data_IF_368864774345
#
_entry.id   IF_368864774345
#
_cell.length_a   1.000
_cell.length_b   1.000
_cell.length_c   1.000
_cell.angle_alpha   90.00
_cell.angle_beta   90.00
_cell.angle_gamma   90.00
#
_symmetry.space_group_name_H-M   'P 1'
#
loop_
_entity.id
_entity.type
_entity.pdbx_description
1 polymer ?
#
# COMPACT_ATOMS: atom_id res chain seq x y z
N UNK A 1 22.70 4.90 -4.74
CA UNK A 1 21.39 5.56 -3.65
C UNK A 1 21.68 5.80 -3.15
N UNK A 2 22.00 5.08 -1.68
CA UNK A 2 22.49 4.99 -0.31
C UNK A 2 23.53 5.87 -0.16
N UNK A 3 24.49 6.25 -1.13
CA UNK A 3 25.46 7.14 -0.54
C UNK A 3 24.94 8.54 -0.87
N UNK A 4 24.04 8.54 -2.06
CA UNK A 4 23.43 9.69 -2.59
C UNK A 4 22.67 10.56 -1.61
N UNK A 5 22.10 9.96 -0.83
CA UNK A 5 21.13 10.60 0.62
C UNK A 5 22.22 11.00 1.60
N UNK A 6 23.13 10.01 1.86
CA UNK A 6 23.89 10.61 3.13
C UNK A 6 24.65 11.81 2.51
N UNK A 7 25.50 11.50 1.38
CA UNK A 7 25.96 12.99 0.96
C UNK A 7 25.09 14.04 1.05
N UNK A 8 23.67 13.95 0.64
CA UNK A 8 22.65 14.64 0.93
C UNK A 8 22.28 15.27 2.09
N UNK A 9 21.92 14.60 2.64
CA UNK A 9 22.41 14.54 4.31
C UNK A 9 23.00 15.74 5.17
N UNK A 10 24.55 15.03 4.91
CA UNK A 10 25.67 15.76 5.01
C UNK A 10 25.76 17.26 4.79
N UNK A 11 25.21 17.61 3.41
CA UNK A 11 25.44 19.07 3.40
C UNK A 11 24.08 19.68 3.57
N UNK A 12 22.83 18.84 4.17
CA UNK A 12 22.21 20.06 4.24
C UNK A 12 21.84 19.83 5.83
N UNK A 13 22.58 19.12 6.90
CA UNK A 13 22.12 18.80 8.26
C UNK A 13 23.68 18.62 9.04
N UNK A 14 24.66 18.21 8.43
CA UNK A 14 25.71 18.33 8.59
C UNK A 14 26.11 16.50 8.67
N UNK A 15 27.37 16.41 9.02
CA UNK A 15 27.52 14.86 9.04
C UNK A 15 27.36 14.02 10.20
N UNK A 16 27.47 14.89 10.95
CA UNK A 16 28.05 14.19 12.70
C UNK A 16 26.70 13.64 13.44
N UNK A 17 26.95 12.84 14.12
CA UNK A 17 25.86 11.85 14.81
C UNK A 17 25.24 10.71 14.46
N UNK A 18 24.51 9.65 15.07
CA UNK A 18 24.14 8.51 14.73
C UNK A 18 23.14 8.49 13.19
N UNK A 19 23.49 9.34 12.39
CA UNK A 19 22.96 9.01 10.99
C UNK A 19 22.85 7.82 10.48
N UNK A 20 21.43 7.25 10.36
CA UNK A 20 21.16 5.92 10.23
C UNK A 20 20.61 5.76 8.82
N UNK A 21 20.53 4.94 7.61
CA UNK A 21 20.12 4.56 5.95
C UNK A 21 19.08 3.42 6.43
N UNK A 22 17.75 3.55 5.39
CA UNK A 22 17.57 2.54 5.52
C UNK A 22 16.49 2.78 4.16
N UNK A 23 15.77 1.49 3.81
CA UNK A 23 15.29 1.43 2.16
C UNK A 23 13.93 0.45 2.67
N UNK A 24 12.81 1.06 1.75
CA UNK A 24 11.84 -0.02 2.18
C UNK A 24 11.15 -0.13 0.18
N UNK A 25 11.05 -0.84 -0.78
CA UNK A 25 10.56 -1.15 -1.85
C UNK A 25 9.37 -0.56 -2.44
N UNK A 26 9.44 0.01 -3.74
CA UNK A 26 7.69 -0.43 -4.01
C UNK A 26 6.97 -1.71 -4.51
N UNK A 27 5.97 -1.87 -4.67
CA UNK A 27 4.88 -3.09 -5.15
C UNK A 27 4.57 -2.87 -6.48
N UNK A 28 4.42 -4.18 -7.07
CA UNK A 28 3.31 -4.52 -8.21
C UNK A 28 2.39 -5.34 -7.51
N UNK A 29 0.99 -5.01 -7.55
CA UNK A 29 -0.37 -5.94 -7.42
C UNK A 29 -0.36 -6.80 -9.08
N UNK A 30 0.02 -8.69 -9.02
CA UNK A 30 -0.08 -9.34 -9.73
C UNK A 30 -1.30 -9.66 -10.72
N UNK A 31 -2.05 -9.73 -9.64
CA UNK A 31 -3.85 -9.82 -9.59
C UNK A 31 -4.94 -9.80 -8.11
N UNK A 32 -5.77 -9.70 -8.07
CA UNK A 32 -6.25 -9.12 -6.81
C UNK A 32 -7.23 -7.73 -6.49
N UNK A 33 -7.15 -7.31 -8.04
CA UNK A 33 -7.28 -5.81 -7.67
C UNK A 33 -8.82 -5.17 -7.44
N UNK A 34 -9.00 -4.43 -5.80
CA UNK A 34 -9.95 -4.41 -5.42
C UNK A 34 -10.55 -5.16 -4.36
N UNK A 35 -9.59 -6.30 -3.88
CA UNK A 35 -10.33 -7.38 -2.90
C UNK A 35 -9.93 -7.07 -1.69
N UNK A 36 -8.63 -6.34 -1.37
CA UNK A 36 -8.23 -6.42 -0.18
C UNK A 36 -8.99 -5.48 0.94
N UNK A 37 -10.04 -4.46 0.21
CA UNK A 37 -10.69 -3.75 1.46
C UNK A 37 -12.28 -4.80 1.32
N UNK A 38 -12.50 -5.80 0.66
CA UNK A 38 -13.65 -6.82 0.12
C UNK A 38 -12.96 -7.83 1.01
N UNK A 39 -12.22 -7.95 1.61
CA UNK A 39 -12.32 -9.29 2.44
C UNK A 39 -11.36 -10.42 1.58
N UNK A 40 -11.28 -10.43 0.86
CA UNK A 40 -10.54 -11.49 -0.30
C UNK A 40 -9.44 -11.37 -0.61
N UNK A 41 -8.51 -12.30 -1.05
CA UNK A 41 -7.10 -12.24 -1.56
C UNK A 41 -6.31 -11.31 -2.38
N UNK A 42 -4.99 -11.15 -2.52
CA UNK A 42 -4.29 -10.23 -3.30
C UNK A 42 -2.60 -11.02 -3.58
N UNK A 43 -2.62 -10.74 -4.40
CA UNK A 43 -1.53 -11.48 -4.94
C UNK A 43 0.30 -10.23 -5.60
N UNK A 44 0.02 -9.45 -4.16
CA UNK A 44 1.54 -8.68 -4.83
C UNK A 44 2.75 -9.29 -4.83
N UNK A 45 3.90 -8.21 -5.35
CA UNK A 45 5.30 -8.41 -5.44
C UNK A 45 6.08 -7.16 -4.74
N UNK A 46 6.76 -7.02 -3.69
CA UNK A 46 8.29 -6.31 -3.92
C UNK A 46 8.67 -5.85 -5.16
N UNK A 47 9.62 -4.84 -5.43
CA UNK A 47 10.08 -4.56 -6.40
C UNK A 47 11.51 -4.08 -6.03
N UNK A 48 12.74 -4.26 -6.53
CA UNK A 48 13.98 -3.63 -6.61
C UNK A 48 14.30 -2.20 -5.94
N UNK A 49 13.24 -1.70 -6.90
CA UNK A 49 12.78 0.11 -6.71
C UNK A 49 12.39 0.80 -5.56
N UNK A 50 12.43 1.24 -4.94
CA UNK A 50 11.82 2.24 -3.12
C UNK A 50 12.38 3.42 -3.05
N UNK A 51 12.20 3.20 -1.61
CA UNK A 51 12.69 4.73 -1.12
C UNK A 51 13.56 4.84 -0.33
N UNK A 52 14.23 5.31 -0.53
CA UNK A 52 15.75 5.24 0.27
C UNK A 52 15.67 6.47 0.95
N UNK A 53 16.25 5.97 2.40
CA UNK A 53 16.18 7.16 3.77
C UNK A 53 17.75 7.68 4.60
N UNK A 54 17.86 8.76 4.74
CA UNK A 54 18.61 8.65 5.90
C UNK A 54 18.21 9.90 6.59
N UNK A 55 18.74 9.27 8.03
CA UNK A 55 17.96 9.98 9.21
C UNK A 55 18.60 10.18 10.64
N UNK A 56 18.19 11.07 11.30
CA UNK A 56 19.08 11.32 12.15
C UNK A 56 17.99 11.71 13.53
N UNK A 57 18.13 11.25 14.86
CA UNK A 57 17.21 11.47 16.03
C UNK A 57 18.07 13.22 16.38
N UNK A 58 17.05 14.09 16.98
CA UNK A 58 17.14 15.09 17.09
C UNK A 58 17.18 15.49 18.86
N UNK A 59 17.53 16.43 19.73
CA UNK A 59 17.25 16.35 20.79
C UNK A 59 16.23 17.22 21.09
N UNK A 60 15.54 17.99 20.05
CA UNK A 60 14.11 18.47 20.56
C UNK A 60 13.42 18.22 19.45
N UNK A 61 11.83 18.69 19.45
CA UNK A 61 11.12 17.70 18.98
C UNK A 61 10.30 18.42 17.54
N UNK A 62 11.45 18.82 17.15
CA UNK A 62 11.90 19.64 15.22
C UNK A 62 11.90 19.02 14.95
N UNK A 63 10.71 18.61 13.40
CA UNK A 63 10.91 17.68 12.09
C UNK A 63 11.36 18.70 10.97
N UNK A 64 12.61 18.51 10.44
CA UNK A 64 12.77 18.66 9.44
C UNK A 64 13.43 17.58 7.90
N UNK A 65 12.65 17.82 7.07
CA UNK A 65 12.03 16.90 5.97
C UNK A 65 12.89 17.51 4.93
N UNK A 66 13.73 16.77 4.22
CA UNK A 66 13.80 16.98 2.34
C UNK A 66 13.77 15.84 1.67
N UNK A 67 13.13 15.94 0.33
CA UNK A 67 13.37 15.31 -0.57
C UNK A 67 13.74 15.33 -1.83
N UNK A 68 14.93 14.88 -2.42
CA UNK A 68 15.57 14.53 -3.83
C UNK A 68 14.68 14.73 -4.58
N UNK A 69 13.44 14.41 -4.45
CA UNK A 69 12.44 13.84 -5.62
C UNK A 69 11.19 15.68 -5.95
N UNK A 70 11.96 16.15 -4.72
CA UNK A 70 11.33 17.20 -4.65
C UNK A 70 11.93 18.51 -3.91
N UNK A 71 13.19 19.25 -4.61
CA UNK A 71 14.34 20.22 -4.14
C UNK A 71 14.01 21.01 -4.42
N UNK A 72 12.49 21.49 -5.26
CA UNK A 72 11.97 23.16 -5.17
C UNK A 72 11.46 23.42 -3.86
N UNK A 73 10.67 22.39 -2.79
CA UNK A 73 10.30 22.74 -2.00
C UNK A 73 11.37 23.21 -0.35
N UNK A 74 12.37 22.43 -1.38
CA UNK A 74 13.72 22.87 -0.24
C UNK A 74 13.55 21.99 1.11
N UNK A 75 13.74 22.17 2.52
CA UNK A 75 13.86 21.66 3.81
C UNK A 75 12.79 22.66 4.18
N UNK A 76 11.42 21.16 4.27
CA UNK A 76 10.38 21.77 5.34
C UNK A 76 10.52 20.99 6.59
N UNK A 77 10.14 22.33 7.53
CA UNK A 77 10.00 22.31 9.16
C UNK A 77 8.62 21.91 9.35
N UNK A 78 9.07 21.18 10.35
CA UNK A 78 7.23 21.20 11.28
C UNK A 78 8.01 20.63 12.93
N UNK A 79 6.84 20.23 13.65
CA UNK A 79 6.80 19.40 14.72
C UNK A 79 6.29 18.52 15.28
N UNK A 80 6.44 17.64 15.92
CA UNK A 80 5.92 16.75 16.77
C UNK A 80 4.38 17.22 17.46
N UNK A 81 4.53 18.63 17.62
CA UNK A 81 3.29 18.63 18.48
C UNK A 81 2.38 19.63 17.13
N UNK A 82 2.45 19.52 16.28
CA UNK A 82 1.75 19.90 14.99
C UNK A 82 1.44 18.89 13.65
N UNK A 83 0.19 18.29 14.03
CA UNK A 83 -0.02 17.14 13.39
C UNK A 83 -0.94 17.58 12.75
N UNK A 84 -1.60 17.44 11.61
CA UNK A 84 -2.93 18.58 10.76
C UNK A 84 -2.69 17.25 10.04
N UNK A 85 -3.62 16.45 10.38
CA UNK A 85 -4.67 15.34 9.80
C UNK A 85 -5.14 15.89 8.48
N UNK A 86 -4.97 14.99 7.58
CA UNK A 86 -5.40 15.60 6.08
C UNK A 86 -4.93 16.56 5.76
N UNK A 87 -4.32 17.62 6.38
CA UNK A 87 -4.22 18.98 5.69
C UNK A 87 -2.54 19.38 5.26
N UNK A 88 -1.78 18.21 5.35
CA UNK A 88 -0.51 18.53 5.49
C UNK A 88 -0.14 19.27 3.65
N UNK A 89 -0.88 18.77 2.99
CA UNK A 89 -0.78 19.48 1.62
C UNK A 89 0.38 18.94 0.90
N UNK A 90 1.27 18.23 1.27
CA UNK A 90 2.21 18.18 0.45
C UNK A 90 2.88 16.31 1.50
N UNK A 91 4.18 15.84 0.64
CA UNK A 91 4.27 14.35 1.15
C UNK A 91 4.80 13.95 2.23
N UNK A 92 5.07 15.04 3.32
CA UNK A 92 5.55 15.04 4.73
C UNK A 92 4.55 14.34 5.12
N UNK A 93 3.37 14.17 4.98
CA UNK A 93 2.41 13.75 5.43
C UNK A 93 2.58 12.61 5.52
N UNK A 94 2.74 11.69 4.55
CA UNK A 94 2.89 10.15 4.99
C UNK A 94 4.17 9.97 6.20
N UNK A 95 5.37 10.47 6.38
CA UNK A 95 6.09 10.03 7.63
C UNK A 95 5.66 10.73 8.75
N UNK A 96 4.87 11.94 8.58
CA UNK A 96 4.33 12.83 10.05
C UNK A 96 3.12 11.71 10.68
N UNK A 97 2.45 11.28 9.46
CA UNK A 97 1.18 10.15 9.83
C UNK A 97 1.66 8.76 9.96
N UNK A 98 2.81 7.95 9.74
CA UNK A 98 3.74 7.15 10.62
C UNK A 98 3.99 7.53 12.26
N UNK A 99 4.36 8.23 12.58
CA UNK A 99 4.66 8.98 13.96
C UNK A 99 3.62 9.23 14.30
N UNK A 100 2.72 9.86 13.85
CA UNK A 100 1.15 10.22 14.46
C UNK A 100 0.68 8.73 15.26
N UNK A 101 0.65 7.91 13.88
CA UNK A 101 0.24 6.46 14.17
C UNK A 101 0.63 5.53 15.21
N UNK A 102 2.41 5.65 15.16
CA UNK A 102 3.02 5.08 16.17
C UNK A 102 2.44 5.76 17.73
N UNK A 103 2.81 7.28 17.90
CA UNK A 103 2.00 7.10 18.94
C UNK A 103 0.74 7.30 19.69
N UNK A 104 -0.15 7.00 18.75
CA UNK A 104 -1.84 6.72 18.64
C UNK A 104 -1.57 5.04 19.20
N UNK A 105 -0.88 4.06 18.57
CA UNK A 105 -0.96 2.62 19.37
C UNK A 105 0.46 2.51 20.46
N UNK A 106 0.46 3.40 20.90
CA UNK A 106 1.31 3.66 22.28
C UNK A 106 2.55 3.60 22.37
N UNK A 107 3.38 3.63 20.86
CA UNK A 107 4.61 4.04 20.90
C UNK A 107 5.01 5.35 21.02
N UNK A 108 5.68 6.07 21.93
CA UNK A 108 5.21 7.54 21.62
C UNK A 108 6.42 7.94 21.10
N UNK A 109 6.78 9.02 20.40
CA UNK A 109 7.46 9.43 19.29
C UNK A 109 8.30 10.90 20.35
N UNK A 110 9.08 11.11 20.95
CA UNK A 110 9.31 11.99 22.18
C UNK A 110 10.58 12.92 21.46
N UNK A 111 11.41 12.32 20.55
CA UNK A 111 12.38 13.09 19.32
C UNK A 111 11.59 13.49 17.99
N UNK A 112 12.67 14.80 17.80
CA UNK A 112 12.48 15.03 16.34
C UNK A 112 13.71 14.76 15.76
N UNK A 113 13.56 14.75 14.38
CA UNK A 113 14.23 14.21 12.94
C UNK A 113 15.07 15.40 11.97
N UNK A 114 16.09 15.03 11.53
CA UNK A 114 16.42 15.16 10.25
C UNK A 114 16.32 14.12 9.31
N UNK A 115 15.90 14.20 8.04
CA UNK A 115 14.68 13.27 7.89
C UNK A 115 15.67 13.83 6.06
N UNK A 116 16.43 12.84 5.41
CA UNK A 116 16.30 13.25 4.04
C UNK A 116 15.88 11.89 3.10
N UNK A 117 15.42 11.86 2.15
CA UNK A 117 14.57 10.55 1.04
C UNK A 117 14.74 10.99 -0.19
N UNK A 118 14.81 10.07 -0.90
CA UNK A 118 15.08 9.70 -2.47
C UNK A 118 14.46 8.54 -2.75
N UNK A 119 13.50 8.55 -3.52
CA UNK A 119 12.63 7.75 -4.36
C UNK A 119 12.85 7.39 -5.77
N UNK A 120 13.50 5.96 -6.18
CA UNK A 120 13.42 5.84 -7.26
C UNK A 120 12.27 5.19 -8.07
N UNK A 121 11.28 5.31 -6.76
CA UNK A 121 9.95 4.53 -7.61
C UNK A 121 9.24 6.53 -8.79
N UNK A 122 8.99 5.61 -9.86
CA UNK A 122 8.59 6.68 -10.51
C UNK A 122 7.28 7.44 -10.21
N UNK A 123 7.05 8.63 -10.23
CA UNK A 123 5.79 9.28 -9.73
C UNK A 123 4.63 9.56 -10.40
N UNK A 124 3.61 8.47 -9.54
CA UNK A 124 2.46 8.56 -10.36
C UNK A 124 1.84 7.28 -10.97
N UNK A 125 2.87 6.40 -10.29
CA UNK A 125 3.68 4.86 -11.25
C UNK A 125 2.40 3.99 -11.00
N UNK A 126 1.84 4.42 -9.94
CA UNK A 126 0.63 3.02 -9.11
C UNK A 126 1.84 2.27 -7.90
N UNK A 127 2.86 2.68 -8.26
CA UNK A 127 3.82 1.33 -7.68
C UNK A 127 4.35 1.75 -5.83
N UNK A 128 2.77 2.04 -5.38
CA UNK A 128 2.87 2.87 -4.15
C UNK A 128 3.74 3.37 -3.47
N UNK A 129 4.27 4.38 -3.83
CA UNK A 129 5.34 5.51 -3.14
C UNK A 129 4.76 6.13 -1.62
N UNK A 130 3.81 6.00 -1.90
CA UNK A 130 3.14 6.51 -0.02
C UNK A 130 3.70 5.41 0.82
N UNK A 131 3.55 4.24 0.63
CA UNK A 131 3.36 3.10 0.98
C UNK A 131 4.61 2.66 1.46
N UNK A 132 5.44 3.21 0.37
CA UNK A 132 7.32 3.11 0.86
C UNK A 132 7.59 3.80 1.82
N UNK A 133 6.83 5.25 1.46
CA UNK A 133 7.09 6.19 2.42
C UNK A 133 6.87 5.64 4.07
N UNK A 134 5.72 5.43 4.21
CA UNK A 134 4.83 4.87 5.49
C UNK A 134 6.46 3.85 6.35
N UNK A 135 6.07 2.70 5.32
CA UNK A 135 6.78 1.51 5.82
C UNK A 135 8.75 1.96 6.12
N UNK A 136 9.04 2.92 5.17
CA UNK A 136 10.83 3.04 5.75
C UNK A 136 10.80 3.96 6.78
N UNK A 137 9.56 5.01 7.05
CA UNK A 137 9.40 5.58 8.55
C UNK A 137 9.46 4.66 9.63
N UNK A 138 8.18 3.89 9.59
CA UNK A 138 8.14 2.80 10.42
C UNK A 138 9.46 2.09 10.91
N UNK A 139 10.18 1.33 9.75
CA UNK A 139 11.16 0.97 10.02
C UNK A 139 12.41 1.35 11.00
N UNK A 140 12.27 3.16 10.37
CA UNK A 140 13.32 4.18 10.97
C UNK A 140 12.55 4.19 12.52
N UNK A 141 11.61 4.67 12.74
CA UNK A 141 10.86 4.79 14.28
C UNK A 141 11.03 3.25 15.05
N UNK A 142 10.76 2.52 14.54
CA UNK A 142 11.11 0.96 15.28
C UNK A 142 12.51 0.90 15.89
N UNK A 143 13.86 0.93 14.95
CA UNK A 143 14.91 0.89 14.85
C UNK A 143 15.51 2.30 15.88
N UNK A 144 15.16 3.26 15.51
CA UNK A 144 15.95 4.08 16.10
C UNK A 144 15.46 4.57 18.01
N UNK A 145 13.70 4.26 18.05
CA UNK A 145 13.41 3.85 19.25
C UNK A 145 13.74 2.72 20.30
N UNK A 146 14.19 1.52 19.61
CA UNK A 146 14.62 0.34 20.14
C UNK A 146 13.14 -0.53 20.53
N UNK A 147 11.98 0.17 19.47
CA UNK A 147 10.87 -1.30 19.36
C UNK A 147 10.89 -2.70 19.45
N UNK A 148 11.43 -3.21 19.40
CA UNK A 148 11.38 -4.68 19.25
C UNK A 148 10.62 -5.36 19.11
N UNK A 149 9.33 -5.43 19.88
CA UNK A 149 8.38 -5.63 19.92
C UNK A 149 7.31 -5.48 18.96
N UNK A 150 7.22 -4.33 17.91
CA UNK A 150 6.64 -3.88 16.87
C UNK A 150 7.27 -5.24 15.46
N UNK A 151 6.55 -5.91 14.84
CA UNK A 151 6.62 -6.86 14.29
C UNK A 151 6.67 -6.13 12.87
N UNK A 152 6.95 -6.20 11.43
CA UNK A 152 7.10 -6.03 10.27
C UNK A 152 5.11 -5.83 9.66
N UNK A 153 4.37 -7.14 10.44
CA UNK A 153 3.25 -6.94 9.96
C UNK A 153 2.13 -5.57 10.38
N UNK A 154 2.83 -5.40 12.38
CA UNK A 154 2.66 -3.88 12.57
C UNK A 154 2.83 -3.43 12.33
N UNK A 155 4.25 -2.56 11.50
CA UNK A 155 4.20 -1.48 10.29
C UNK A 155 3.33 -1.22 9.38
N UNK A 156 2.47 -2.27 8.93
CA UNK A 156 1.72 -2.24 7.92
C UNK A 156 0.72 -2.05 8.53
N UNK A 157 0.43 -2.31 9.32
CA UNK A 157 -1.24 -2.05 9.43
C UNK A 157 -1.11 -0.67 10.42
N UNK A 158 0.00 0.05 10.79
CA UNK A 158 0.45 1.17 11.10
C UNK A 158 0.07 2.29 9.99
N UNK A 159 0.92 1.99 8.46
CA UNK A 159 0.66 2.25 7.49
C UNK A 159 -0.29 2.68 7.14
N UNK A 160 -1.58 1.28 7.07
CA UNK A 160 -2.67 1.49 6.86
C UNK A 160 -3.60 2.23 7.46
N UNK A 161 -3.22 1.98 8.84
CA UNK A 161 -3.96 3.12 9.91
C UNK A 161 -3.78 4.28 9.98
N UNK A 162 -2.24 4.99 9.33
CA UNK A 162 -1.81 6.42 8.78
C UNK A 162 -2.92 6.81 7.59
N UNK A 163 -2.94 6.19 6.31
CA UNK A 163 -2.96 6.33 5.37
C UNK A 163 -5.15 6.78 5.77
N UNK A 164 -5.82 5.70 6.67
CA UNK A 164 -6.77 6.21 6.54
C UNK A 164 -7.60 6.81 7.47
N UNK A 165 -6.70 7.20 8.14
CA UNK A 165 -6.61 7.91 9.78
C UNK A 165 -6.22 9.17 9.75
N UNK A 166 -4.89 9.27 9.28
CA UNK A 166 -4.26 11.17 9.06
C UNK A 166 -4.40 11.50 7.57
N UNK A 167 -4.28 10.85 6.52
CA UNK A 167 -4.19 10.91 4.87
C UNK A 167 -5.58 10.86 4.55
N UNK A 168 -6.67 10.36 5.88
CA UNK A 168 -8.20 10.29 4.49
C UNK A 168 -8.45 9.17 3.56
N UNK A 169 -7.04 8.73 3.41
CA UNK A 169 -7.89 7.35 2.06
C UNK A 169 -8.12 6.23 2.34
N UNK A 170 -8.97 5.96 2.40
CA UNK A 170 -9.81 4.59 2.49
C UNK A 170 -9.04 3.33 2.23
N UNK A 171 -7.83 2.79 1.93
CA UNK A 171 -6.99 2.17 1.18
C UNK A 171 -7.03 0.58 2.41
N UNK A 172 -7.35 -0.34 1.44
CA UNK A 172 -7.26 -1.58 2.13
C UNK A 172 -5.72 -1.91 2.49
N UNK A 173 -5.46 -2.98 2.87
CA UNK A 173 -3.66 -3.30 3.50
C UNK A 173 -2.68 -3.66 2.96
N UNK A 174 -2.99 -4.28 1.34
CA UNK A 174 -2.08 -4.81 0.49
C UNK A 174 -0.83 -3.86 -0.13
N UNK A 175 -0.88 -2.85 -0.29
CA UNK A 175 0.30 -1.46 -0.18
C UNK A 175 1.68 -1.92 0.81
N UNK A 176 0.93 -1.72 1.72
CA UNK A 176 1.85 -1.76 3.34
C UNK A 176 2.47 -2.80 3.27
N UNK A 177 1.27 -4.18 2.98
CA UNK A 177 1.52 -5.28 3.55
C UNK A 177 2.86 -5.84 2.55
N UNK A 178 2.34 -5.73 0.78
CA UNK A 178 3.36 -6.28 0.21
C UNK A 178 5.27 -5.71 0.31
N UNK A 179 5.24 -4.38 0.95
CA UNK A 179 6.52 -3.56 1.06
C UNK A 179 7.01 -3.88 2.50
N UNK A 180 6.08 -4.50 3.20
CA UNK A 180 6.52 -4.83 4.55
C UNK A 180 7.11 -5.83 4.68
N UNK A 181 6.54 -7.10 4.20
CA UNK A 181 6.65 -8.48 3.91
C UNK A 181 7.37 -9.13 2.28
N UNK A 182 7.86 -8.17 1.97
CA UNK A 182 8.59 -8.48 0.67
C UNK A 182 9.97 -9.36 0.85
N UNK A 183 9.64 -10.41 -0.13
CA UNK A 183 10.50 -11.81 -0.13
C UNK A 183 11.15 -11.62 -1.45
N UNK A 184 12.92 -11.56 -1.72
CA UNK A 184 13.28 -11.83 -2.60
C UNK A 184 12.70 -13.05 -3.79
N UNK A 185 12.54 -13.07 -5.03
CA UNK A 185 11.65 -13.68 -5.70
C UNK A 185 10.30 -14.97 -5.91
N UNK A 186 9.60 -13.57 -4.85
CA UNK A 186 8.59 -14.26 -4.25
C UNK A 186 7.48 -13.13 -4.26
N UNK A 187 6.05 -13.57 -4.82
CA UNK A 187 4.96 -12.94 -4.67
C UNK A 187 4.29 -13.18 -3.68
N UNK A 188 3.49 -12.23 -2.81
CA UNK A 188 2.71 -12.49 -1.30
C UNK A 188 1.06 -12.81 -1.79
N UNK A 189 0.66 -14.29 -1.41
CA UNK A 189 -0.45 -14.77 -1.73
C UNK A 189 -1.06 -14.33 0.06
N UNK A 190 -1.98 -13.14 -0.20
CA UNK A 190 -2.27 -12.90 1.45
C UNK A 190 -3.77 -12.62 1.47
N UNK A 191 -4.69 -13.71 2.36
CA UNK A 191 -5.68 -13.47 2.75
C UNK A 191 -5.73 -11.96 3.56
N UNK A 192 -6.96 -11.42 3.19
CA UNK A 192 -7.13 -9.54 3.71
C UNK A 192 -8.15 -9.93 5.06
N UNK A 193 -8.60 -10.50 5.05
CA UNK A 193 -9.78 -10.73 6.30
C UNK A 193 -9.27 -10.74 7.32
N UNK A 194 -7.95 -12.20 7.33
CA UNK A 194 -7.01 -12.52 8.71
C UNK A 194 -5.72 -12.46 8.74
N UNK A 195 -5.11 -11.67 7.82
CA UNK A 195 -3.75 -11.57 7.29
C UNK A 195 -2.86 -12.67 7.34
N UNK A 196 -3.69 -13.72 6.95
CA UNK A 196 -2.82 -15.28 6.86
C UNK A 196 -2.77 -14.95 5.45
N UNK A 197 -1.06 -15.45 5.07
CA UNK A 197 -0.27 -15.69 3.64
C UNK A 197 0.62 -16.50 3.57
N UNK A 198 1.04 -16.56 2.24
CA UNK A 198 2.18 -17.38 1.64
C UNK A 198 2.98 -16.95 0.77
N UNK A 199 4.41 -17.21 0.60
CA UNK A 199 4.99 -17.19 0.05
C UNK A 199 4.79 -18.01 -1.58
N UNK A 200 4.15 -17.07 -2.46
CA UNK A 200 4.34 -18.37 -3.77
C UNK A 200 6.00 -17.77 -4.95
N UNK A 201 6.94 -18.40 -5.27
CA UNK A 201 8.11 -18.20 -5.97
C UNK A 201 7.98 -17.86 -7.47
N UNK A 202 8.16 -16.22 -7.93
CA UNK A 202 7.88 -15.87 -8.90
C UNK A 202 9.16 -16.45 -9.97
N UNK A 203 8.71 -17.55 -10.72
CA UNK A 203 9.36 -18.03 -11.79
C UNK A 203 8.87 -18.07 -13.24
N UNK A 204 9.11 -16.90 -13.97
CA UNK A 204 8.82 -16.61 -15.07
C UNK A 204 9.71 -16.90 -16.04
N UNK A 205 9.56 -18.00 -16.15
CA UNK A 205 10.57 -18.50 -17.14
C UNK A 205 10.17 -18.16 -18.96
N UNK A 206 10.98 -17.64 -19.57
CA UNK A 206 10.66 -17.00 -20.71
C UNK A 206 9.87 -16.09 -21.19
N UNK A 207 9.31 -15.29 -19.77
CA UNK A 207 8.63 -14.31 -19.81
C UNK A 207 9.00 -13.08 -18.62
N UNK A 208 8.59 -12.08 -18.79
CA UNK A 208 9.04 -10.74 -17.64
C UNK A 208 7.55 -9.88 -17.45
N UNK A 209 7.53 -9.29 -16.45
CA UNK A 209 6.67 -9.00 -15.71
C UNK A 209 6.55 -7.09 -16.53
N UNK A 210 5.89 -6.53 -17.42
CA UNK A 210 6.15 -5.41 -18.24
C UNK A 210 5.41 -4.44 -17.20
N UNK A 211 5.98 -3.24 -16.87
CA UNK A 211 4.79 -2.50 -15.63
C UNK A 211 5.07 -1.37 -16.73
N UNK A 212 3.76 -0.40 -17.24
CA UNK A 212 3.44 0.55 -18.36
C UNK A 212 2.89 1.71 -17.31
N UNK A 213 3.91 2.70 -17.22
CA UNK A 213 3.20 3.85 -16.84
C UNK A 213 2.10 5.10 -17.91
N UNK A 214 0.78 5.28 -17.50
CA UNK A 214 -0.13 5.77 -18.20
C UNK A 214 0.33 7.37 -17.92
N UNK A 215 0.80 7.26 -17.46
CA UNK A 215 1.27 8.95 -17.33
C UNK A 215 0.28 9.85 -17.01
N UNK A 216 -0.95 9.42 -16.24
CA UNK A 216 -1.44 9.77 -15.76
C UNK A 216 -1.88 10.19 -14.24
N UNK A 217 -1.31 11.87 -14.12
CA UNK A 217 -1.43 12.05 -12.08
C UNK A 217 -2.48 11.94 -11.84
N UNK A 218 -2.45 11.92 -10.46
CA UNK A 218 -3.44 10.73 -9.50
C UNK A 218 -3.39 12.23 -8.61
N UNK A 219 -4.51 12.78 -7.84
CA UNK A 219 -4.18 13.75 -6.37
C UNK A 219 -4.04 12.48 -5.22
N UNK A 220 -3.62 13.53 -4.17
CA UNK A 220 -3.69 12.64 -2.62
C UNK A 220 -5.33 12.56 -2.55
N UNK A 221 -5.73 11.44 -2.38
CA UNK A 221 -7.67 11.63 -1.73
C UNK A 221 -7.96 11.20 -2.85
N UNK A 222 -7.89 10.76 -4.00
CA UNK A 222 -8.57 10.19 -5.52
C UNK A 222 -9.91 10.09 -4.57
N UNK A 223 -11.07 10.72 -4.78
CA UNK A 223 -12.62 10.83 -4.82
C UNK A 223 -13.19 9.60 -4.93
N UNK A 224 -12.79 8.88 -6.37
CA UNK A 224 -12.58 8.08 -7.03
C UNK A 224 -12.86 6.35 -6.36
N UNK A 225 -11.93 6.38 -5.47
CA UNK A 225 -11.22 5.28 -4.47
C UNK A 225 -12.35 5.14 -3.69
N UNK A 226 -11.91 5.77 -2.44
CA UNK A 226 -13.15 6.38 -2.05
C UNK A 226 -14.87 6.03 -1.86
N UNK A 227 -15.35 6.41 -2.87
CA UNK A 227 -16.34 5.81 -3.66
C UNK A 227 -16.95 4.42 -4.10
N UNK A 228 -15.80 3.93 -4.45
CA UNK A 228 -15.78 2.69 -4.83
C UNK A 228 -15.49 1.99 -3.93
N UNK A 229 -14.55 2.22 -2.90
CA UNK A 229 -15.17 1.44 -1.80
C UNK A 229 -16.19 1.88 -0.88
N UNK A 230 -17.03 2.51 -1.05
CA UNK A 230 -18.14 2.62 -0.30
C UNK A 230 -19.22 2.36 -1.00
N UNK A 231 -19.34 2.17 -2.18
CA UNK A 231 -20.41 1.05 -3.41
C UNK A 231 -20.00 -0.19 -2.47
N UNK A 232 -18.87 -0.31 -2.66
CA UNK A 232 -18.75 -2.12 -2.40
C UNK A 232 -19.37 -2.45 -0.58
N UNK A 233 -19.18 -1.46 0.21
CA UNK A 233 -19.53 -1.70 1.43
C UNK A 233 -21.19 -1.43 1.74
N UNK A 234 -21.58 -0.73 0.78
CA UNK A 234 -23.14 -0.33 0.66
C UNK A 234 -23.49 -1.99 0.17
N UNK A 235 -23.23 -2.82 -0.97
CA UNK A 235 -23.71 -3.80 -1.26
C UNK A 235 -23.15 -4.67 -0.86
N UNK A 236 -22.48 -4.76 -0.05
CA UNK A 236 -22.05 -5.80 1.25
C UNK A 236 -23.53 -5.80 2.18
N UNK A 237 -23.96 -4.46 2.63
CA UNK A 237 -24.74 -4.18 3.44
C UNK A 237 -26.20 -4.59 2.95
N UNK A 238 -26.64 -4.42 1.57
CA UNK A 238 -27.65 -5.04 1.00
C UNK A 238 -27.92 -6.85 1.00
N UNK A 239 -26.29 -7.17 0.69
CA UNK A 239 -26.66 -8.29 0.47
C UNK A 239 -26.44 -9.21 2.19
N UNK A 240 -26.15 -8.75 3.38
CA UNK A 240 -26.08 -9.31 4.53
C UNK A 240 -27.86 -9.28 5.06
N UNK A 241 -28.81 -8.31 4.60
CA UNK A 241 -30.08 -8.93 4.77
C UNK A 241 -30.23 -10.19 4.21
N UNK A 242 -30.06 -10.72 3.58
CA UNK A 242 -30.51 -12.18 2.96
C UNK A 242 -29.31 -13.13 3.58
N UNK A 243 -28.24 -13.32 3.45
CA UNK A 243 -27.13 -14.01 3.88
C UNK A 243 -26.19 -13.36 4.56
N UNK A 244 -26.13 -14.55 5.56
CA UNK A 244 -24.88 -13.93 6.55
C UNK A 244 -23.57 -14.10 6.08
N UNK A 245 -22.77 -12.95 6.04
CA UNK A 245 -21.41 -12.89 5.54
C UNK A 245 -20.74 -11.61 5.98
N UNK A 246 -19.88 -11.31 6.54
CA UNK A 246 -18.91 -10.48 6.69
C UNK A 246 -18.41 -9.50 5.99
N UNK A 247 -17.47 -10.17 4.67
CA UNK A 247 -17.27 -9.40 3.82
C UNK A 247 -17.50 -10.11 2.64
N UNK A 248 -17.50 -9.53 1.27
CA UNK A 248 -17.81 -9.74 -0.13
C UNK A 248 -16.94 -11.11 -0.44
N UNK A 249 -16.00 -11.31 0.25
CA UNK A 249 -14.29 -12.25 0.15
C UNK A 249 -14.89 -13.67 0.25
N UNK A 250 -15.51 -13.52 0.95
CA UNK A 250 -16.46 -14.81 1.74
C UNK A 250 -17.36 -15.14 0.17
N UNK A 251 -17.77 -15.22 -0.80
CA UNK A 251 -18.92 -15.73 -1.08
C UNK A 251 -18.22 -16.22 -3.00
N UNK A 252 -18.29 -17.18 -2.97
CA UNK A 252 -18.12 -18.18 -3.96
C UNK A 252 -19.00 -16.95 -5.06
N UNK A 253 -18.75 -17.64 -6.87
CA UNK A 253 -19.35 -16.85 -7.71
C UNK A 253 -21.14 -17.24 -7.80
N UNK A 254 -20.99 -18.15 -7.30
CA UNK A 254 -22.63 -19.31 -7.53
C UNK A 254 -23.62 -18.49 -6.29
N UNK A 255 -22.82 -18.21 -4.96
CA UNK A 255 -23.02 -18.21 -3.80
C UNK A 255 -23.95 -16.48 -4.67
N UNK A 256 -23.00 -15.59 -4.91
CA UNK A 256 -22.99 -13.96 -5.18
C UNK A 256 -24.26 -13.99 -6.47
N UNK A 257 -24.28 -14.77 -7.84
CA UNK A 257 -25.32 -15.24 -8.24
C UNK A 257 -26.44 -15.79 -8.20
N UNK A 258 -26.56 -16.24 -6.96
CA UNK A 258 -28.38 -16.05 -6.40
C UNK A 258 -28.31 -15.20 -5.30
N UNK A 259 -27.89 -14.38 -4.94
CA UNK A 259 -27.96 -12.97 -3.48
C UNK A 259 -28.09 -11.63 -4.29
N UNK A 260 -27.31 -11.46 -5.49
CA UNK A 260 -26.70 -10.09 -6.67
C UNK A 260 -27.87 -9.44 -6.35
N UNK A 261 -29.54 -9.89 -6.62
CA UNK A 261 -30.53 -8.99 -6.72
C UNK A 261 -31.19 -8.33 -5.31
N UNK A 262 -30.41 -8.99 -4.23
CA UNK A 262 -30.53 -7.83 -3.02
C UNK A 262 -30.37 -6.71 -3.31
N UNK A 263 -28.99 -6.20 -4.34
CA UNK A 263 -28.19 -5.49 -4.66
C UNK A 263 -29.21 -4.40 -5.64
N UNK A 264 -29.72 -3.36 -5.31
CA UNK A 264 -30.66 -2.58 -6.03
C UNK A 264 -29.94 -1.51 -7.25
N UNK A 265 -28.89 -1.38 -6.48
CA UNK A 265 -28.30 -0.50 -7.89
C UNK A 265 -27.11 -0.98 -8.41
N UNK A 266 -27.29 -0.75 -10.16
CA UNK A 266 -26.29 -1.43 -10.78
C UNK A 266 -25.27 -1.35 -10.60
N UNK A 267 -24.64 -0.45 -10.60
CA UNK A 267 -23.13 -0.26 -10.15
C UNK A 267 -22.74 -0.51 -8.99
N UNK A 268 -23.49 -0.68 -7.82
CA UNK A 268 -22.98 -1.40 -6.59
C UNK A 268 -22.86 -3.04 -7.35
N UNK A 269 -24.02 -3.44 -8.09
CA UNK A 269 -24.05 -4.94 -8.08
C UNK A 269 -22.69 -5.43 -8.80
N UNK A 270 -22.64 -4.39 -9.87
CA UNK A 270 -21.11 -4.54 -10.31
C UNK A 270 -20.04 -4.82 -9.84
N UNK A 271 -19.67 -3.27 -8.92
CA UNK A 271 -18.64 -3.77 -8.16
C UNK A 271 -18.61 -4.52 -7.03
N UNK A 272 -19.49 -5.21 -6.62
CA UNK A 272 -19.68 -6.54 -5.97
C UNK A 272 -19.54 -7.54 -6.60
N UNK A 273 -19.82 -7.67 -7.66
CA UNK A 273 -19.41 -8.83 -8.78
C UNK A 273 -18.24 -8.94 -8.92
N UNK A 274 -17.21 -8.21 -9.39
CA UNK A 274 -15.88 -7.89 -9.82
C UNK A 274 -15.28 -8.17 -7.80
N UNK A 275 -15.63 -7.74 -6.86
CA UNK A 275 -14.81 -8.23 -5.51
C UNK A 275 -14.45 -9.68 -5.68
N UNK A 276 -16.15 -10.22 -5.95
CA UNK A 276 -15.93 -11.80 -5.63
C UNK A 276 -15.29 -12.59 -6.87
N UNK A 277 -15.72 -11.76 -8.10
CA UNK A 277 -15.00 -12.89 -9.10
C UNK A 277 -13.28 -12.54 -9.54
N UNK A 278 -12.99 -11.63 -8.89
CA UNK A 278 -11.52 -11.36 -8.75
C UNK A 278 -10.73 -11.73 -7.66
N UNK A 279 -11.58 -12.39 -6.56
CA UNK A 279 -10.99 -13.22 -5.47
C UNK A 279 -10.96 -14.40 -6.05
N UNK A 280 -11.98 -15.13 -6.46
CA UNK A 280 -11.54 -16.53 -7.14
C UNK A 280 -10.83 -16.20 -8.15
N UNK A 281 -10.45 -15.51 -8.93
CA UNK A 281 -9.41 -15.31 -10.19
C UNK A 281 -8.25 -15.45 -9.20
N UNK A 282 -7.81 -14.59 -8.49
CA UNK A 282 -6.29 -14.52 -7.54
C UNK A 282 -6.26 -16.23 -7.12
N UNK A 283 -6.91 -16.91 -6.06
CA UNK A 283 -6.74 -18.21 -5.89
C UNK A 283 -6.66 -19.16 -6.79
N UNK A 284 -7.06 -19.60 -8.26
CA UNK A 284 -6.53 -19.35 -9.53
C UNK A 284 -5.46 -19.43 -10.04
N UNK A 285 -5.23 -18.31 -9.86
CA UNK A 285 -4.27 -17.58 -10.57
C UNK A 285 -2.89 -18.02 -9.80
N UNK A 286 -2.61 -18.10 -8.53
CA UNK A 286 -1.49 -18.42 -7.73
C UNK A 286 -1.35 -20.02 -7.73
N UNK A 287 -2.76 -20.67 -8.30
CA UNK A 287 -2.64 -22.08 -8.46
C UNK A 287 -1.86 -22.54 -9.76
N UNK A 288 -2.25 -21.71 -10.81
CA UNK A 288 -1.73 -22.11 -11.91
C UNK A 288 0.05 -21.82 -11.94
N UNK A 289 0.22 -20.77 -11.09
CA UNK A 289 1.50 -20.16 -11.04
C UNK A 289 2.25 -20.66 -9.97
N UNK A 290 2.11 -21.41 -8.89
CA UNK A 290 2.41 -22.43 -8.10
C UNK A 290 2.56 -23.92 -9.46
N UNK A 291 1.86 -24.21 -10.01
CA UNK A 291 1.83 -25.37 -10.93
C UNK A 291 2.78 -24.93 -12.35
N UNK A 292 3.76 -23.29 -12.37
CA UNK A 292 4.41 -23.46 -13.42
C UNK A 292 3.27 -23.11 -14.65
N UNK A 293 1.81 -22.95 -14.79
CA UNK A 293 1.10 -23.02 -16.04
C UNK A 293 1.25 -21.33 -15.70
N UNK A 294 2.13 -20.54 -16.78
CA UNK A 294 2.40 -19.43 -16.73
C UNK A 294 1.11 -18.83 -18.23
N UNK A 295 0.86 -19.81 -18.85
CA UNK A 295 -0.31 -19.71 -20.17
C UNK A 295 -1.57 -19.33 -19.38
N UNK A 296 -1.97 -20.13 -18.26
CA UNK A 296 -3.22 -19.83 -17.80
C UNK A 296 -3.14 -18.67 -16.41
N UNK A 297 -2.06 -18.38 -16.20
CA UNK A 297 -2.10 -17.13 -15.24
C UNK A 297 -2.15 -15.76 -16.44
N UNK A 298 -1.16 -15.77 -17.07
CA UNK A 298 -1.58 -15.01 -18.24
C UNK A 298 -2.85 -14.86 -18.57
N UNK A 299 -3.74 -15.54 -18.58
CA UNK A 299 -5.28 -15.54 -19.22
C UNK A 299 -6.09 -15.31 -17.63
N UNK A 300 -5.74 -15.57 -16.74
CA UNK A 300 -6.18 -15.07 -15.72
C UNK A 300 -6.53 -13.56 -15.37
N UNK A 301 -5.07 -12.88 -15.61
CA UNK A 301 -4.34 -11.12 -15.35
C UNK A 301 -4.89 -10.80 -16.56
N UNK A 302 -5.45 -11.74 -17.58
CA UNK A 302 -5.71 -10.93 -18.56
C UNK A 302 -7.58 -10.73 -18.41
N UNK A 303 -8.22 -11.46 -17.66
CA UNK A 303 -9.52 -11.76 -17.28
C UNK A 303 -9.89 -10.87 -15.95
N UNK A 304 -9.12 -10.65 -15.10
CA UNK A 304 -8.74 -9.30 -14.00
C UNK A 304 -8.79 -7.93 -14.91
N UNK A 305 -7.59 -7.66 -15.83
CA UNK A 305 -7.80 -6.56 -16.55
C UNK A 305 -9.20 -5.76 -17.26
N UNK A 306 -9.65 -7.15 -18.31
CA UNK A 306 -11.31 -6.97 -18.30
C UNK A 306 -12.25 -6.43 -17.46
N UNK A 307 -12.31 -7.05 -16.24
CA UNK A 307 -13.53 -7.06 -15.07
C UNK A 307 -13.66 -5.72 -14.79
N UNK A 308 -12.50 -4.66 -14.17
CA UNK A 308 -12.91 -3.66 -13.61
C UNK A 308 -12.88 -2.65 -14.58
N UNK A 309 -12.54 -2.83 -16.12
CA UNK A 309 -12.59 -1.62 -17.16
C UNK A 309 -14.22 -1.83 -18.12
N UNK A 310 -14.46 -3.10 -18.08
CA UNK A 310 -16.20 -3.29 -18.38
C UNK A 310 -16.35 -2.84 -17.04
N UNK A 311 -16.62 -2.74 -16.43
CA UNK A 311 -17.56 -2.41 -15.49
C UNK A 311 -17.54 -0.96 -14.53
N UNK A 312 -16.53 -0.81 -14.62
CA UNK A 312 -15.99 0.49 -13.90
C UNK A 312 -15.11 1.63 -14.38
N UNK A 313 -14.51 1.25 -15.53
CA UNK A 313 -14.03 2.59 -16.32
C UNK A 313 -12.50 2.88 -15.67
N UNK A 314 -11.80 1.63 -14.80
CA UNK A 314 -11.07 2.00 -13.88
C UNK A 314 -9.40 1.98 -14.84
N UNK A 315 -8.87 2.77 -14.92
CA UNK A 315 -7.44 2.78 -15.43
C UNK A 315 -7.14 1.87 -15.20
N UNK A 316 -5.97 1.32 -15.46
CA UNK A 316 -5.15 -0.03 -15.08
C UNK A 316 -4.35 0.92 -14.35
N UNK A 317 -4.15 0.62 -13.20
CA UNK A 317 -2.57 0.65 -12.07
C UNK A 317 -1.19 -0.02 -12.80
#
# INVERSE_FOLDING_TARGET
MKQQVLDCFAKLFGGEGDIRTYFAPGRVNLIGEHTDYNGGHVFPCALTIGTYMAARKREDRKLRFYSMNFEKLGVVESSLDEFQMGKEGNWTAYPKGMMWAFCQKGFPVEQGFDIVLYGNIPNGSGLSSSASVETVTGVMLRDMFGYDTISMIDIALYGQFSENNYNGVNCGIMDQFAIAMGKKDCAIFLDTSDLKYEYAPVKLEGARIVISCSNKKRGLGDSKYNERRSECETALAEIQKVKDIKSLGELTEEEFEAVKDAIKDPVRQKRAKHAVYENQRTVQAVAALKANDIAKFGELMNASHVSPVSYTHLRAH
#
